data_IF_652648429757
#
_entry.id   IF_652648429757
#
_cell.length_a   1.000
_cell.length_b   1.000
_cell.length_c   1.000
_cell.angle_alpha   90.00
_cell.angle_beta   90.00
_cell.angle_gamma   90.00
#
_symmetry.space_group_name_H-M   'P 1'
#
loop_
_entity.id
_entity.type
_entity.pdbx_description
1 polymer ?
#
# COMPACT_ATOMS: atom_id res chain seq x y z
N UNK A 1 26.47 -9.22 -18.46
CA UNK A 1 25.58 -8.54 -19.94
C UNK A 1 24.72 -8.56 -19.76
N UNK A 2 23.74 -7.24 -19.51
CA UNK A 2 22.49 -7.11 -19.78
C UNK A 2 22.04 -7.52 -21.51
N UNK A 3 21.56 -8.31 -21.71
CA UNK A 3 20.20 -8.78 -22.53
C UNK A 3 19.77 -7.72 -22.66
N UNK A 4 19.65 -7.29 -24.03
CA UNK A 4 18.14 -6.19 -25.00
C UNK A 4 17.06 -7.41 -25.11
N UNK A 5 16.43 -7.44 -23.66
CA UNK A 5 15.05 -7.96 -23.80
C UNK A 5 13.80 -6.82 -23.55
N UNK A 6 12.68 -7.03 -24.64
CA UNK A 6 12.07 -6.00 -24.62
C UNK A 6 10.38 -5.90 -23.51
N UNK A 7 10.45 -6.53 -22.56
CA UNK A 7 9.70 -7.09 -21.78
C UNK A 7 9.11 -8.22 -21.95
N UNK A 8 8.63 -9.52 -21.17
CA UNK A 8 7.33 -9.94 -21.58
C UNK A 8 6.09 -9.82 -21.57
N UNK A 9 5.55 -9.81 -22.04
CA UNK A 9 3.79 -8.81 -22.14
C UNK A 9 2.91 -9.67 -21.10
N UNK A 10 3.00 -11.56 -21.17
CA UNK A 10 2.40 -11.84 -20.53
C UNK A 10 2.70 -11.94 -19.21
N UNK A 11 4.13 -11.61 -18.49
CA UNK A 11 4.67 -11.68 -17.13
C UNK A 11 4.04 -9.84 -16.61
N UNK A 12 4.02 -9.11 -18.01
CA UNK A 12 3.50 -7.42 -17.44
C UNK A 12 1.89 -7.73 -17.29
N UNK A 13 1.43 -8.24 -17.80
CA UNK A 13 -0.36 -7.93 -17.30
C UNK A 13 -0.38 -9.25 -16.09
N UNK A 14 0.18 -10.40 -16.40
CA UNK A 14 -0.04 -10.86 -14.81
C UNK A 14 0.58 -10.15 -13.61
N UNK A 15 1.61 -8.98 -14.05
CA UNK A 15 1.82 -7.76 -13.49
C UNK A 15 0.00 -6.94 -12.46
N UNK A 16 -0.36 -6.82 -13.88
CA UNK A 16 -1.49 -5.85 -13.40
C UNK A 16 -2.44 -6.41 -12.94
N UNK A 17 -3.03 -7.82 -13.32
CA UNK A 17 -3.58 -8.51 -12.49
C UNK A 17 -3.73 -8.62 -10.88
N UNK A 18 -2.29 -8.42 -10.65
CA UNK A 18 -2.17 -8.99 -9.15
C UNK A 18 -2.13 -7.53 -8.77
N UNK A 19 -1.84 -6.19 -9.26
CA UNK A 19 -2.10 -4.90 -8.65
C UNK A 19 -3.21 -4.43 -8.48
N UNK A 20 -4.27 -5.02 -9.41
CA UNK A 20 -5.47 -5.02 -9.20
C UNK A 20 -6.11 -5.81 -7.71
N UNK A 21 -5.78 -6.73 -7.99
CA UNK A 21 -6.02 -7.84 -6.78
C UNK A 21 -5.53 -7.23 -5.07
N UNK A 22 -4.36 -6.64 -5.10
CA UNK A 22 -3.86 -6.02 -4.39
C UNK A 22 -4.63 -4.46 -3.47
N UNK A 23 -5.40 -3.81 -4.87
CA UNK A 23 -5.93 -3.18 -4.62
C UNK A 23 -7.32 -3.07 -3.60
N UNK A 24 -7.99 -4.14 -4.51
CA UNK A 24 -9.09 -4.55 -3.99
C UNK A 24 -8.88 -4.97 -2.49
N UNK A 25 -8.10 -5.83 -2.17
CA UNK A 25 -7.04 -6.44 -0.96
C UNK A 25 -6.96 -5.24 0.08
N UNK A 26 -6.73 -4.35 -0.38
CA UNK A 26 -6.06 -3.06 -0.06
C UNK A 26 -7.73 -2.31 0.99
N UNK A 27 -8.07 -1.96 0.11
CA UNK A 27 -9.62 -1.60 0.65
C UNK A 27 -10.33 -2.19 1.92
N UNK A 28 -10.13 -3.55 1.53
CA UNK A 28 -10.81 -4.28 2.76
C UNK A 28 -10.06 -4.65 3.68
N UNK A 29 -8.42 -4.52 3.75
CA UNK A 29 -7.64 -4.09 4.78
C UNK A 29 -7.98 -2.96 5.59
N UNK A 30 -7.79 -1.98 5.00
CA UNK A 30 -8.24 -0.66 5.18
C UNK A 30 -9.26 -0.69 6.17
N UNK A 31 -10.60 -1.20 6.00
CA UNK A 31 -11.93 -1.17 5.97
C UNK A 31 -11.80 -2.17 7.28
N UNK A 32 -10.80 -3.11 7.17
CA UNK A 32 -11.02 -3.74 9.06
C UNK A 32 -10.09 -3.24 9.73
N UNK A 33 -9.08 -2.64 9.50
CA UNK A 33 -7.91 -1.69 10.12
C UNK A 33 -8.65 -0.63 10.80
N UNK A 34 -9.85 0.90 10.00
CA UNK A 34 -10.37 0.82 10.63
C UNK A 34 -11.40 1.17 11.76
N UNK A 35 -12.17 -0.15 11.90
CA UNK A 35 -12.69 -1.35 12.72
C UNK A 35 -11.71 -1.49 14.44
N UNK A 36 -10.47 -1.12 14.43
CA UNK A 36 -9.38 -1.47 15.45
C UNK A 36 -8.98 -0.20 15.89
N UNK A 37 -9.11 1.11 15.20
CA UNK A 37 -8.57 2.48 15.32
C UNK A 37 -9.03 2.80 16.75
N UNK A 38 -8.22 3.37 17.43
CA UNK A 38 -8.79 4.13 18.48
C UNK A 38 -8.09 5.59 19.06
N UNK A 39 -6.97 5.86 17.76
CA UNK A 39 -6.34 7.00 17.45
C UNK A 39 -7.20 7.69 16.60
N UNK A 40 -7.70 9.14 16.94
CA UNK A 40 -8.52 9.77 16.00
C UNK A 40 -8.07 10.21 14.90
N UNK A 41 -6.28 10.63 15.06
CA UNK A 41 -6.07 11.31 13.76
C UNK A 41 -5.67 9.85 12.73
N UNK A 42 -4.96 8.80 13.15
CA UNK A 42 -4.85 7.76 12.59
C UNK A 42 -6.32 7.07 12.27
N UNK A 43 -7.46 7.07 12.55
CA UNK A 43 -8.87 6.98 12.35
C UNK A 43 -8.82 7.99 10.96
N UNK A 44 -8.56 9.45 10.69
CA UNK A 44 -8.53 10.03 9.47
C UNK A 44 -7.31 9.84 8.52
N UNK A 45 -6.24 9.75 8.89
CA UNK A 45 -5.40 9.00 7.89
C UNK A 45 -5.45 7.70 6.93
N UNK A 46 -5.93 6.36 7.75
CA UNK A 46 -6.61 5.47 7.27
C UNK A 46 -8.03 5.68 6.75
N UNK A 47 -9.12 6.81 6.52
CA UNK A 47 -9.84 6.80 6.02
C UNK A 47 -9.29 7.39 4.43
N UNK A 48 -8.52 8.36 4.62
CA UNK A 48 -8.33 9.17 3.54
C UNK A 48 -7.26 8.10 2.59
N UNK A 49 -6.52 7.50 3.36
CA UNK A 49 -5.99 6.12 2.16
C UNK A 49 -6.62 5.59 1.46
N UNK A 50 -8.20 4.38 2.38
CA UNK A 50 -9.14 3.65 1.79
C UNK A 50 -10.01 5.02 0.98
N UNK A 51 -9.71 6.23 0.49
CA UNK A 51 -10.49 6.56 -0.08
C UNK A 51 -9.32 6.92 -1.65
N UNK A 52 -8.15 6.75 -1.26
CA UNK A 52 -7.33 7.16 -2.48
C UNK A 52 -6.58 5.50 -3.22
N UNK A 53 -7.06 4.44 -2.10
CA UNK A 53 -6.89 2.41 -2.35
C UNK A 53 -8.39 2.41 -3.69
N UNK A 54 -9.23 3.41 -3.50
CA UNK A 54 -10.74 3.23 -4.30
C UNK A 54 -10.15 3.95 -5.30
N UNK A 55 -9.25 5.06 -5.84
CA UNK A 55 -9.33 5.84 -6.81
C UNK A 55 -8.47 4.95 -7.55
N UNK A 56 -7.32 4.35 -6.70
CA UNK A 56 -5.59 3.40 -7.34
C UNK A 56 -6.66 2.30 -8.31
N UNK A 57 -7.82 1.53 -7.35
CA UNK A 57 -8.26 0.99 -8.20
C UNK A 57 -8.70 0.79 -9.61
N UNK A 58 -9.30 2.46 -9.36
CA UNK A 58 -10.32 2.84 -10.70
C UNK A 58 -9.62 2.96 -11.47
N UNK A 59 -8.05 3.76 -11.41
CA UNK A 59 -6.73 3.79 -12.32
C UNK A 59 -6.58 2.35 -12.50
N UNK A 60 -6.60 1.63 -12.42
CA UNK A 60 -5.93 0.24 -12.63
C UNK A 60 -6.86 -0.64 -13.60
N UNK A 61 -8.82 -0.25 -13.01
CA UNK A 61 -9.68 -0.71 -14.53
C UNK A 61 -9.37 -0.01 -15.78
N UNK A 62 -9.57 1.30 -15.56
CA UNK A 62 -8.82 2.25 -16.73
C UNK A 62 -8.09 1.45 -17.23
N UNK A 63 -6.96 1.32 -16.91
CA UNK A 63 -5.56 0.42 -18.12
C UNK A 63 -5.90 -0.49 -18.10
N UNK A 64 -6.87 -1.04 -17.55
CA UNK A 64 -7.29 -2.64 -18.38
C UNK A 64 -8.13 -1.98 -19.73
N UNK A 65 -8.86 -1.61 -19.36
CA UNK A 65 -10.19 -0.52 -20.09
C UNK A 65 -9.06 -0.80 -21.66
N UNK A 66 -8.39 0.22 -21.39
CA UNK A 66 -7.35 0.83 -22.44
C UNK A 66 -6.41 -0.21 -23.36
N UNK A 67 -5.91 -1.76 -22.30
CA UNK A 67 -5.72 -2.65 -22.99
C UNK A 67 -6.13 -3.71 -23.59
N UNK A 68 -7.54 -3.39 -23.09
CA UNK A 68 -7.94 -4.61 -23.64
C UNK A 68 -8.21 -5.95 -23.02
N UNK A 69 -7.81 -5.72 -21.65
CA UNK A 69 -7.74 -6.72 -20.99
C UNK A 69 -9.22 -7.15 -20.02
N UNK A 70 -9.43 -8.21 -19.71
CA UNK A 70 -10.67 -8.64 -19.02
C UNK A 70 -10.11 -8.76 -17.47
N UNK A 71 -10.75 -7.23 -16.26
CA UNK A 71 -10.66 -7.19 -15.18
C UNK A 71 -11.05 -8.17 -14.59
N UNK A 72 -12.18 -9.24 -14.71
CA UNK A 72 -12.38 -10.31 -14.30
C UNK A 72 -12.14 -11.71 -14.12
N UNK A 73 -11.01 -11.58 -15.00
CA UNK A 73 -9.82 -13.00 -15.87
C UNK A 73 -9.47 -13.48 -14.31
N UNK A 74 -9.67 -14.71 -14.30
CA UNK A 74 -8.52 -15.37 -13.08
C UNK A 74 -7.52 -15.65 -13.53
N UNK A 75 -6.25 -15.71 -12.95
CA UNK A 75 -4.83 -16.20 -13.00
C UNK A 75 -4.54 -16.98 -12.12
N UNK A 76 -3.58 -17.55 -11.94
CA UNK A 76 -3.18 -18.04 -10.99
C UNK A 76 -2.19 -17.53 -9.51
N UNK A 77 -1.86 -16.59 -10.40
CA UNK A 77 -0.71 -15.48 -9.30
C UNK A 77 -1.64 -14.24 -8.29
N UNK A 78 -3.17 -13.95 -9.26
CA UNK A 78 -4.56 -13.45 -8.36
C UNK A 78 -4.71 -13.95 -7.48
N UNK A 79 -5.08 -15.50 -7.60
CA UNK A 79 -5.54 -16.02 -6.38
C UNK A 79 -4.45 -16.04 -5.65
N UNK A 80 -3.34 -15.94 -5.42
CA UNK A 80 -2.52 -15.98 -4.26
C UNK A 80 -2.54 -14.30 -3.83
N UNK A 81 -2.50 -13.27 -4.59
CA UNK A 81 -2.44 -11.94 -3.97
C UNK A 81 -4.22 -12.28 -3.59
N UNK A 82 -4.94 -12.51 -3.96
CA UNK A 82 -5.99 -12.57 -2.97
C UNK A 82 -6.19 -13.42 -1.84
N UNK A 83 -5.10 -14.69 -1.48
CA UNK A 83 -5.22 -14.72 -0.35
C UNK A 83 -4.50 -14.39 0.73
N UNK A 84 -3.32 -13.42 0.35
CA UNK A 84 -2.69 -12.46 1.15
C UNK A 84 -3.32 -11.40 1.91
N UNK A 85 -4.28 -11.18 0.70
CA UNK A 85 -5.17 -9.92 1.25
C UNK A 85 -6.19 -10.35 2.56
N UNK A 86 -6.74 -11.44 1.96
CA UNK A 86 -7.77 -12.21 2.97
C UNK A 86 -7.50 -12.38 4.06
N UNK A 87 -6.15 -13.13 4.23
CA UNK A 87 -5.14 -13.69 5.33
C UNK A 87 -4.67 -12.42 6.09
N UNK A 88 -4.51 -11.25 6.00
CA UNK A 88 -4.06 -9.62 6.37
C UNK A 88 -5.78 -9.67 7.14
N UNK A 89 -6.97 -9.38 6.50
CA UNK A 89 -7.93 -8.73 7.16
C UNK A 89 -8.44 -10.04 8.26
N UNK A 90 -8.20 -11.57 8.38
CA UNK A 90 -8.45 -12.49 9.06
C UNK A 90 -7.51 -12.23 10.44
N UNK A 91 -6.38 -11.63 10.33
CA UNK A 91 -5.24 -11.56 11.28
C UNK A 91 -6.00 -10.14 12.17
N UNK A 92 -6.48 -9.25 11.41
CA UNK A 92 -6.85 -8.17 12.08
C UNK A 92 -8.47 -8.21 12.86
N UNK A 93 -9.00 -9.23 12.05
CA UNK A 93 -10.42 -9.40 12.85
C UNK A 93 -10.16 -10.84 13.95
N UNK A 94 -9.09 -11.52 14.15
CA UNK A 94 -8.62 -12.10 15.09
C UNK A 94 -8.06 -11.57 16.14
N UNK A 95 -7.24 -10.26 15.73
CA UNK A 95 -6.89 -9.52 16.69
C UNK A 95 -7.76 -9.01 17.73
N UNK A 96 -9.08 -8.48 16.91
CA UNK A 96 -10.18 -7.19 17.34
C UNK A 96 -10.34 -8.58 18.11
N UNK A 97 -11.46 -9.61 18.00
CA UNK A 97 -11.44 -10.51 18.67
C UNK A 97 -11.16 -10.97 19.89
N UNK A 98 -9.78 -10.33 20.74
CA UNK A 98 -9.27 -10.92 21.56
C UNK A 98 -9.60 -9.94 22.42
N UNK A 99 -10.52 -8.91 22.15
CA UNK A 99 -10.75 -7.66 23.13
C UNK A 99 -9.79 -6.50 23.77
N UNK A 100 -8.52 -6.49 23.71
CA UNK A 100 -7.73 -5.95 23.91
C UNK A 100 -7.35 -4.50 22.81
N UNK A 101 -7.93 -3.50 22.80
CA UNK A 101 -7.77 -2.66 21.92
C UNK A 101 -6.75 -1.83 21.20
N UNK A 102 -5.63 -1.62 22.16
CA UNK A 102 -4.52 -1.22 22.05
C UNK A 102 -3.16 -2.50 21.38
N UNK A 103 -3.29 -3.76 21.55
CA UNK A 103 -2.77 -4.67 20.28
C UNK A 103 -4.01 -4.92 19.03
N UNK A 104 -4.91 -4.83 19.37
CA UNK A 104 -5.73 -4.94 17.71
C UNK A 104 -5.54 -4.17 17.32
N UNK A 105 -5.34 -2.74 17.25
CA UNK A 105 -4.85 -1.09 16.77
C UNK A 105 -3.46 -1.66 15.83
N UNK A 106 -2.21 -1.95 16.47
CA UNK A 106 -0.93 -2.41 16.17
C UNK A 106 -1.45 -3.44 15.45
N UNK A 107 -1.83 -4.73 15.75
CA UNK A 107 -1.55 -5.51 14.95
C UNK A 107 -2.43 -4.94 13.39
N UNK A 108 -3.76 -4.18 13.25
CA UNK A 108 -4.07 -3.80 12.40
C UNK A 108 -2.99 -2.59 11.60
N UNK A 109 -2.37 -1.74 11.65
CA UNK A 109 -1.59 -1.53 11.78
C UNK A 109 -0.36 -2.02 10.81
N UNK A 110 0.27 -3.23 11.70
CA UNK A 110 0.74 -4.22 10.93
C UNK A 110 0.89 -4.90 9.63
N UNK A 111 -0.81 -5.15 9.92
CA UNK A 111 -1.22 -5.46 8.28
C UNK A 111 -1.38 -4.58 7.54
N UNK A 112 -1.85 -3.59 7.83
CA UNK A 112 -1.38 -2.36 5.84
C UNK A 112 -0.24 -2.20 5.94
N UNK A 113 0.58 -1.71 6.61
CA UNK A 113 2.48 -2.06 6.73
C UNK A 113 2.62 -3.48 5.26
N UNK A 114 2.21 -4.63 5.85
CA UNK A 114 2.20 -5.37 4.52
C UNK A 114 1.36 -5.64 3.03
N UNK A 115 0.51 -5.34 3.47
CA UNK A 115 -0.77 -4.48 2.62
C UNK A 115 0.24 -3.57 1.82
N UNK A 116 0.43 -2.42 2.37
CA UNK A 116 1.10 -1.36 0.95
C UNK A 116 2.63 -1.39 0.90
N UNK A 117 3.12 -2.79 1.83
CA UNK A 117 4.82 -3.09 1.08
C UNK A 117 4.51 -3.42 -0.51
N UNK A 118 3.00 -4.46 -0.63
CA UNK A 118 3.16 -5.21 -1.38
C UNK A 118 2.76 -4.25 -2.94
N UNK A 119 1.95 -3.44 -2.50
CA UNK A 119 1.60 -2.41 -2.93
C UNK A 119 2.24 -1.27 -4.18
N UNK A 120 3.21 -0.70 -2.74
CA UNK A 120 4.09 -0.06 -3.31
C UNK A 120 5.09 -0.82 -4.28
N UNK A 121 5.32 -1.78 -3.91
CA UNK A 121 6.50 -2.98 -5.00
C UNK A 121 5.13 -2.97 -6.52
N UNK A 122 4.02 -3.07 -6.13
CA UNK A 122 3.63 -3.24 -7.99
C UNK A 122 3.37 -1.85 -8.71
N UNK A 123 3.43 -0.75 -8.02
CA UNK A 123 3.60 0.51 -8.81
C UNK A 123 5.04 0.91 -8.96
N UNK A 124 5.90 0.58 -8.08
CA UNK A 124 7.36 0.55 -8.84
C UNK A 124 7.24 0.04 -9.95
N UNK A 125 7.13 -1.10 -9.66
CA UNK A 125 7.80 -1.74 -11.20
C UNK A 125 6.79 -1.62 -12.41
N UNK A 126 5.19 -1.26 -12.67
CA UNK A 126 4.79 -0.44 -13.16
C UNK A 126 5.19 0.67 -13.46
N UNK A 127 5.97 1.24 -12.67
CA UNK A 127 6.25 2.73 -13.34
C UNK A 127 8.15 2.15 -14.30
N UNK A 128 8.47 1.26 -13.84
CA UNK A 128 9.50 0.43 -14.94
C UNK A 128 9.43 -0.46 -16.00
N UNK A 129 7.91 -0.64 -16.01
CA UNK A 129 7.55 -1.20 -17.47
C UNK A 129 7.40 0.19 -18.34
N UNK A 130 6.38 1.01 -17.39
CA UNK A 130 5.83 1.89 -18.21
C UNK A 130 7.59 2.81 -19.20
N UNK A 131 8.51 3.28 -18.42
CA UNK A 131 9.90 3.51 -18.88
C UNK A 131 10.45 2.55 -19.82
N UNK A 132 10.65 1.24 -19.60
CA UNK A 132 10.92 0.65 -20.60
C UNK A 132 10.55 0.00 -21.78
N UNK A 133 9.41 0.14 -21.31
CA UNK A 133 8.55 -0.23 -23.10
C UNK A 133 8.11 0.82 -23.75
N UNK A 134 7.73 0.60 -25.09
CA UNK A 134 7.38 1.41 -25.96
C UNK A 134 6.09 1.88 -26.48
N UNK A 135 5.01 2.66 -27.19
CA UNK A 135 4.03 2.60 -27.98
C UNK A 135 2.86 2.93 -26.79
N UNK A 136 1.82 2.16 -26.95
CA UNK A 136 0.40 2.16 -26.41
C UNK A 136 0.53 2.08 -24.83
N UNK A 137 1.18 1.03 -24.08
CA UNK A 137 1.28 0.35 -22.99
C UNK A 137 2.30 1.39 -22.22
N UNK A 138 3.31 1.47 -22.62
CA UNK A 138 4.12 2.47 -22.20
C UNK A 138 3.41 3.54 -21.63
N UNK A 139 2.70 4.23 -22.74
CA UNK A 139 1.38 5.74 -22.43
C UNK A 139 0.70 5.69 -21.54
N UNK A 140 -0.08 4.23 -21.47
CA UNK A 140 -1.01 3.91 -20.75
C UNK A 140 -0.21 3.82 -18.98
N UNK A 141 0.40 2.73 -18.75
CA UNK A 141 0.86 2.85 -17.84
C UNK A 141 1.80 3.84 -17.34
N UNK A 142 2.59 4.90 -18.14
CA UNK A 142 2.82 6.10 -17.13
C UNK A 142 2.15 6.92 -16.90
N UNK A 143 0.94 7.07 -17.72
CA UNK A 143 -0.19 8.14 -17.07
C UNK A 143 -0.54 7.77 -15.88
N UNK A 144 -1.04 5.91 -15.25
CA UNK A 144 -1.60 5.62 -14.31
C UNK A 144 -0.64 5.32 -13.48
N UNK A 145 0.23 5.37 -13.62
CA UNK A 145 1.73 5.45 -12.03
C UNK A 145 2.05 7.02 -11.91
N UNK A 146 1.88 8.09 -12.64
CA UNK A 146 1.90 9.81 -12.03
C UNK A 146 0.70 10.03 -11.59
N UNK A 147 -0.09 9.19 -11.20
CA UNK A 147 -1.68 9.68 -10.94
C UNK A 147 -1.62 9.05 -9.38
N UNK A 148 -0.81 7.79 -9.34
CA UNK A 148 -0.67 6.88 -7.99
C UNK A 148 0.67 6.98 -7.40
N UNK A 149 1.74 7.25 -7.76
CA UNK A 149 2.96 7.51 -7.35
C UNK A 149 3.19 7.74 -5.82
N UNK A 150 3.11 9.30 -5.99
CA UNK A 150 2.70 9.82 -4.62
C UNK A 150 2.12 9.81 -3.64
N UNK A 151 0.87 8.80 -3.64
CA UNK A 151 -0.05 8.41 -2.55
C UNK A 151 0.80 7.19 -1.94
N UNK A 152 1.11 6.59 -3.24
CA UNK A 152 1.94 4.92 -2.34
C UNK A 152 3.28 4.85 -1.62
N UNK A 153 3.60 5.89 -1.93
CA UNK A 153 4.86 6.36 -1.23
C UNK A 153 4.67 6.93 0.12
N UNK A 154 3.64 8.24 0.41
CA UNK A 154 3.05 8.15 1.19
C UNK A 154 2.59 6.91 2.14
N UNK A 155 1.94 6.28 1.66
CA UNK A 155 1.08 5.35 2.50
C UNK A 155 1.89 4.52 2.93
N UNK A 156 3.08 3.93 2.00
CA UNK A 156 4.01 3.21 3.12
C UNK A 156 4.74 3.75 3.86
N UNK A 157 5.32 4.67 3.47
CA UNK A 157 6.34 5.12 4.50
C UNK A 157 5.72 6.07 6.00
N UNK A 158 4.47 6.47 5.47
CA UNK A 158 3.62 7.05 6.44
C UNK A 158 3.17 5.96 7.63
N UNK A 159 2.83 5.00 6.98
CA UNK A 159 1.92 3.59 7.71
C UNK A 159 3.45 3.09 8.56
N UNK A 160 4.55 3.02 7.82
CA UNK A 160 5.77 2.45 8.80
C UNK A 160 5.98 3.17 10.05
N UNK A 161 5.97 4.54 9.63
CA UNK A 161 5.98 5.85 10.70
C UNK A 161 5.24 5.07 11.86
N UNK A 162 3.53 5.40 11.78
CA UNK A 162 2.48 5.20 12.37
C UNK A 162 2.74 3.94 13.04
N UNK A 163 3.13 2.24 12.47
CA UNK A 163 3.29 1.45 13.25
C UNK A 163 3.94 1.23 14.37
N UNK A 164 5.44 2.00 14.10
CA UNK A 164 6.43 2.32 14.83
C UNK A 164 6.02 2.87 16.04
N UNK A 165 5.32 4.32 15.83
CA UNK A 165 4.96 4.73 17.18
C UNK A 165 3.85 4.22 17.94
N UNK A 166 2.86 3.26 17.23
CA UNK A 166 1.91 2.63 18.08
C UNK A 166 2.84 1.37 19.06
N UNK A 167 3.44 0.90 18.31
CA UNK A 167 4.35 0.25 19.28
C UNK A 167 4.74 0.76 20.47
N UNK A 168 5.88 1.93 20.35
CA UNK A 168 6.50 2.64 21.40
C UNK A 168 5.73 2.56 22.40
N UNK A 169 4.27 3.32 22.00
CA UNK A 169 3.33 3.52 22.64
C UNK A 169 2.82 2.16 23.31
N UNK A 170 2.80 1.23 23.05
CA UNK A 170 2.14 -0.10 23.72
C UNK A 170 3.27 -0.65 24.54
N UNK A 171 4.14 -0.14 24.17
CA UNK A 171 5.41 -0.83 24.84
C UNK A 171 5.28 0.11 25.90
N UNK A 172 5.10 1.24 26.27
CA UNK A 172 4.64 2.26 27.54
C UNK A 172 5.94 3.45 27.57
N UNK A 173 6.31 3.54 25.88
CA UNK A 173 7.83 4.81 25.90
C UNK A 173 6.75 5.53 25.25
N UNK A 174 7.59 6.77 25.43
CA UNK A 174 6.72 8.36 24.63
C UNK A 174 6.85 8.03 22.78
N UNK A 175 5.43 7.98 22.60
CA UNK A 175 5.75 7.59 21.17
C UNK A 175 5.37 9.38 20.75
N UNK A 176 5.34 9.68 19.18
CA UNK A 176 4.71 10.93 18.48
C UNK A 176 4.16 10.80 17.44
N UNK A 177 2.62 10.66 17.81
CA UNK A 177 1.51 10.40 16.77
C UNK A 177 0.96 11.79 16.60
N UNK A 178 0.81 11.91 15.39
CA UNK A 178 1.42 11.42 14.15
C UNK A 178 2.72 11.14 14.32
N UNK A 179 3.33 10.16 13.22
CA UNK A 179 4.51 10.30 13.32
C UNK A 179 5.43 11.13 12.60
N UNK A 180 6.53 11.34 12.64
CA UNK A 180 7.29 12.44 11.97
C UNK A 180 7.18 12.45 10.45
N UNK A 181 7.06 11.09 9.77
CA UNK A 181 6.82 10.95 8.22
C UNK A 181 5.92 11.67 8.03
N UNK A 182 4.80 11.36 8.70
CA UNK A 182 3.18 12.18 8.30
C UNK A 182 3.16 13.25 8.36
N UNK A 183 3.89 13.75 9.56
CA UNK A 183 3.79 15.72 9.80
C UNK A 183 4.86 15.94 8.59
N UNK A 184 5.99 15.56 8.42
CA UNK A 184 6.87 15.95 6.97
C UNK A 184 6.38 15.83 5.86
N UNK A 185 5.29 14.71 5.39
CA UNK A 185 4.91 14.51 4.31
C UNK A 185 6.41 14.28 3.67
N UNK A 186 6.80 12.76 4.13
CA UNK A 186 7.61 12.10 3.30
C UNK A 186 7.50 11.51 2.40
N UNK A 187 7.96 11.32 1.08
CA UNK A 187 7.91 10.76 -0.89
C UNK A 187 8.84 10.06 -0.73
N UNK A 188 9.99 10.04 -0.27
CA UNK A 188 10.71 9.08 -0.65
C UNK A 188 11.55 8.12 0.61
N UNK A 189 12.17 7.19 0.44
CA UNK A 189 12.96 6.41 1.66
C UNK A 189 13.92 7.15 2.16
N UNK A 190 14.88 7.51 1.36
CA UNK A 190 15.83 8.65 2.31
C UNK A 190 14.86 9.85 3.24
N UNK A 191 14.28 10.03 2.83
CA UNK A 191 12.76 10.80 3.39
C UNK A 191 12.57 10.42 5.11
N UNK A 192 11.95 9.36 4.69
CA UNK A 192 11.35 8.50 5.61
C UNK A 192 12.39 8.40 6.75
N UNK A 193 13.87 8.17 6.25
CA UNK A 193 14.69 7.44 7.15
C UNK A 193 15.70 8.65 7.94
N UNK A 194 15.15 9.83 7.12
CA UNK A 194 15.56 11.14 7.50
C UNK A 194 14.73 11.62 8.62
N UNK A 195 13.63 11.31 8.53
CA UNK A 195 12.78 11.77 9.33
C UNK A 195 12.37 10.85 10.90
N UNK A 196 12.50 9.33 10.50
CA UNK A 196 12.67 8.20 11.94
C UNK A 196 14.34 8.97 12.23
N UNK A 197 15.34 9.02 11.73
CA UNK A 197 16.40 9.50 12.90
C UNK A 197 16.23 10.86 13.18
N UNK A 198 15.60 11.81 12.94
CA UNK A 198 14.71 13.11 14.00
C UNK A 198 13.61 12.85 14.97
N UNK A 199 13.49 11.92 14.93
CA UNK A 199 12.28 11.62 16.08
C UNK A 199 12.66 11.87 17.19
N UNK A 200 13.86 11.81 17.79
CA UNK A 200 14.31 11.67 18.98
C UNK A 200 14.50 13.42 19.31
N UNK A 201 14.28 14.44 18.73
CA UNK A 201 14.46 15.79 18.49
C UNK A 201 13.13 16.39 18.49
N UNK A 202 12.24 15.62 18.51
CA UNK A 202 11.08 16.02 18.24
C UNK A 202 9.87 15.54 19.47
N UNK A 203 10.29 15.07 20.42
CA UNK A 203 10.11 14.34 21.31
C UNK A 203 9.90 14.81 22.75
#
# INVERSE_FOLDING_TARGET
MATNKSGDMARIHDLLYQALETELGGINVYTAALSCATNEDLTKEWQSYLDETKTHRQVLLTVFEELGLDPDKRVPSREVVKHHGDSLVKAIALAKSKGDAVAAQVAAAECVVLAETKDHQNWELIGLVADKLKGKEAKVLKKAHEAVEQDEDHHLYHTMGWTRELWIEALGFPALLPPPEEVKKVETAIGAARAEQARDTML
#
